data_IF_985431208573
#
_entry.id   IF_985431208573
#
_cell.length_a   1.000
_cell.length_b   1.000
_cell.length_c   1.000
_cell.angle_alpha   90.00
_cell.angle_beta   90.00
_cell.angle_gamma   90.00
#
_symmetry.space_group_name_H-M   'P 1'
#
loop_
_entity.id
_entity.type
_entity.pdbx_description
1 polymer ?
#
# COMPACT_ATOMS: atom_id res chain seq x y z
N UNK A 1 0.33 0.28 -3.25
CA UNK A 1 0.24 1.35 -3.85
C UNK A 1 -0.70 1.98 -5.28
N UNK A 2 -1.68 2.39 -5.34
CA UNK A 2 -2.47 2.67 -6.31
C UNK A 2 -2.65 4.32 -6.50
N UNK A 3 -1.87 4.51 -7.64
CA UNK A 3 -2.12 5.83 -7.81
C UNK A 3 -2.97 6.94 -7.99
N UNK A 4 -2.93 7.81 -7.58
CA UNK A 4 -4.24 9.22 -7.16
C UNK A 4 -5.50 8.62 -6.20
N UNK A 5 -5.01 7.33 -5.14
CA UNK A 5 -6.24 6.83 -4.23
C UNK A 5 -5.32 6.71 -3.06
N UNK A 6 -4.15 6.47 -2.92
CA UNK A 6 -3.51 6.27 -1.37
C UNK A 6 -1.92 6.94 -1.58
N UNK A 7 -1.90 7.67 -2.71
CA UNK A 7 -0.66 8.03 -3.27
C UNK A 7 -0.60 8.98 -4.61
N UNK A 8 0.59 9.46 -4.81
CA UNK A 8 0.89 9.56 -6.30
C UNK A 8 1.47 9.73 -6.76
N UNK A 9 1.91 8.45 -7.75
CA UNK A 9 2.72 7.89 -8.15
C UNK A 9 3.96 8.71 -9.59
N UNK A 10 5.03 8.64 -9.29
CA UNK A 10 5.72 9.79 -10.25
C UNK A 10 6.76 9.06 -11.15
N UNK A 11 6.66 10.09 -12.62
CA UNK A 11 7.95 9.32 -13.80
C UNK A 11 9.40 9.51 -13.07
N UNK A 12 9.83 7.90 -13.25
CA UNK A 12 11.42 7.95 -12.82
C UNK A 12 12.23 9.10 -13.63
N UNK A 13 12.72 9.43 -12.70
CA UNK A 13 13.76 10.76 -12.96
C UNK A 13 13.08 11.62 -13.44
N UNK A 14 11.72 12.04 -13.22
CA UNK A 14 11.28 13.13 -14.03
C UNK A 14 10.92 14.46 -12.38
N UNK A 15 12.00 15.22 -12.56
CA UNK A 15 11.69 16.26 -11.64
C UNK A 15 10.62 17.45 -11.89
N UNK A 16 10.38 17.28 -12.82
CA UNK A 16 9.50 18.05 -13.23
C UNK A 16 7.74 17.34 -12.95
N UNK A 17 7.87 16.25 -13.46
CA UNK A 17 6.12 15.50 -12.87
C UNK A 17 6.39 15.37 -11.56
N UNK A 18 7.57 15.47 -10.34
CA UNK A 18 7.52 15.31 -8.80
C UNK A 18 7.04 17.11 -8.32
N UNK A 19 7.49 17.97 -8.57
CA UNK A 19 7.40 18.67 -8.75
C UNK A 19 5.90 19.65 -8.76
N UNK A 20 5.20 18.73 -10.14
CA UNK A 20 3.65 19.35 -10.56
C UNK A 20 2.83 18.52 -9.27
N UNK A 21 3.15 17.15 -9.18
CA UNK A 21 2.49 16.35 -8.33
C UNK A 21 2.31 16.75 -7.07
N UNK A 22 3.58 17.42 -6.40
CA UNK A 22 3.82 18.14 -5.05
C UNK A 22 3.00 19.20 -4.80
N UNK A 23 2.99 20.02 -5.87
CA UNK A 23 2.16 21.17 -6.11
C UNK A 23 0.83 21.26 -6.06
N UNK A 24 0.22 19.59 -6.43
CA UNK A 24 -1.29 19.69 -6.18
C UNK A 24 -1.63 19.05 -5.17
N UNK A 25 -0.65 18.41 -4.34
CA UNK A 25 -1.82 17.99 -2.96
C UNK A 25 -1.21 18.81 -2.18
N UNK A 26 -0.26 20.08 -2.12
CA UNK A 26 0.20 21.05 -1.07
C UNK A 26 -1.31 22.17 -1.76
N UNK A 27 -1.54 21.97 -2.22
CA UNK A 27 -2.83 23.43 -2.67
C UNK A 27 -4.24 22.69 -2.94
N UNK A 28 -4.37 21.31 -2.37
CA UNK A 28 -5.94 20.82 -2.37
C UNK A 28 -5.93 19.93 -1.32
N UNK A 29 -6.36 20.69 -0.20
CA UNK A 29 -6.90 20.19 0.83
C UNK A 29 -7.37 18.72 0.91
N UNK A 30 -8.67 18.57 0.41
CA UNK A 30 -9.59 17.85 0.32
C UNK A 30 -9.05 16.83 -0.61
N UNK A 31 -8.17 16.63 -1.30
CA UNK A 31 -7.44 15.40 -2.00
C UNK A 31 -6.56 15.16 -1.08
N UNK A 32 -5.35 15.96 -0.03
CA UNK A 32 -4.44 15.54 0.72
C UNK A 32 -5.34 14.87 1.68
N UNK A 33 -6.45 14.98 2.72
CA UNK A 33 -7.03 14.40 3.23
C UNK A 33 -7.35 13.33 3.06
N UNK A 34 -7.91 12.79 1.71
CA UNK A 34 -8.74 11.88 1.09
C UNK A 34 -6.90 10.57 0.82
N UNK A 35 -6.10 11.22 0.66
CA UNK A 35 -4.83 10.32 0.01
C UNK A 35 -4.31 9.51 1.38
N UNK A 36 -4.41 10.88 2.55
CA UNK A 36 -3.82 9.89 3.16
C UNK A 36 -4.77 8.96 4.15
N UNK A 37 -6.18 9.09 4.23
CA UNK A 37 -7.10 8.61 4.82
C UNK A 37 -7.28 6.67 4.17
N UNK A 38 -7.09 6.90 2.58
CA UNK A 38 -6.35 5.76 1.71
C UNK A 38 -5.66 5.01 2.18
N UNK A 39 -4.72 5.76 2.27
CA UNK A 39 -3.29 5.42 2.40
C UNK A 39 -2.85 4.62 4.04
N UNK A 40 -3.62 4.99 5.38
CA UNK A 40 -3.55 4.42 6.48
C UNK A 40 -4.57 3.43 6.41
N UNK A 41 -5.64 3.59 5.58
CA UNK A 41 -6.48 2.52 5.35
C UNK A 41 -6.15 1.15 4.39
N UNK A 42 -5.33 1.44 4.16
CA UNK A 42 -4.33 0.12 3.12
C UNK A 42 -3.32 -0.33 4.03
N UNK A 43 -2.43 0.38 4.86
CA UNK A 43 -1.38 0.15 5.62
C UNK A 43 -1.66 -0.90 6.92
N UNK A 44 -3.38 -0.96 7.18
CA UNK A 44 -3.86 -1.75 8.16
C UNK A 44 -4.75 -2.93 7.19
N UNK A 45 -4.89 -2.91 6.60
CA UNK A 45 -5.35 -3.91 5.37
C UNK A 45 -4.51 -5.07 4.99
N UNK A 46 -3.54 -4.61 4.52
CA UNK A 46 -2.47 -4.76 3.99
C UNK A 46 -0.97 -5.02 4.17
N UNK A 47 -0.44 -4.38 5.63
CA UNK A 47 0.90 -4.51 5.94
C UNK A 47 0.77 -4.41 7.13
N UNK A 48 -0.56 -4.49 8.00
CA UNK A 48 -0.39 -4.90 9.67
C UNK A 48 0.08 -6.19 9.83
N UNK A 49 0.85 -5.85 11.05
CA UNK A 49 1.65 -7.28 11.70
C UNK A 49 0.84 -8.22 11.67
N UNK A 50 -0.93 -8.36 11.72
CA UNK A 50 -1.80 -9.38 12.39
C UNK A 50 -1.77 -10.05 10.27
N UNK A 51 -2.20 -9.32 9.59
CA UNK A 51 -2.14 -9.25 7.89
C UNK A 51 -0.81 -10.51 7.90
N UNK A 52 0.09 -9.71 8.09
CA UNK A 52 1.64 -10.35 7.41
C UNK A 52 1.98 -11.92 8.30
N UNK A 53 1.29 -12.19 9.73
CA UNK A 53 1.55 -13.54 10.57
C UNK A 53 0.66 -14.07 9.83
N UNK A 54 -0.58 -13.65 9.59
CA UNK A 54 -1.55 -14.60 9.52
C UNK A 54 -1.27 -15.23 7.59
N UNK A 55 -0.54 -14.53 6.70
CA UNK A 55 -0.38 -15.02 5.49
C UNK A 55 1.21 -15.99 6.13
N UNK A 56 1.71 -15.63 6.60
CA UNK A 56 3.15 -16.61 7.32
C UNK A 56 2.39 -18.09 7.89
N UNK A 57 1.78 -18.16 8.65
CA UNK A 57 0.71 -18.60 9.28
C UNK A 57 -0.01 -20.08 8.13
N UNK A 58 -0.56 -19.32 7.28
CA UNK A 58 -0.90 -20.16 6.27
C UNK A 58 -0.09 -20.93 5.35
N UNK A 59 0.83 -20.38 5.03
CA UNK A 59 1.90 -21.10 3.96
C UNK A 59 2.50 -21.99 5.32
N UNK A 60 2.88 -21.96 6.46
CA UNK A 60 3.22 -22.91 7.52
C UNK A 60 2.48 -24.39 7.25
N UNK A 61 0.71 -23.36 7.79
CA UNK A 61 -0.01 -25.02 7.20
C UNK A 61 -0.28 -25.76 6.54
N UNK A 62 -0.07 -24.74 5.05
CA UNK A 62 -0.50 -25.61 3.74
C UNK A 62 1.59 -26.27 3.56
N UNK A 63 2.01 -26.33 3.78
CA UNK A 63 3.21 -26.79 3.79
C UNK A 63 3.44 -28.40 5.14
N UNK A 64 2.18 -28.27 6.31
CA UNK A 64 2.20 -29.43 6.87
C UNK A 64 1.27 -30.22 6.52
N UNK A 65 0.19 -29.88 5.68
CA UNK A 65 -0.92 -30.55 5.13
C UNK A 65 -0.21 -31.12 4.28
N UNK A 66 0.55 -30.27 3.17
CA UNK A 66 1.28 -31.25 2.13
C UNK A 66 1.91 -32.40 2.21
N UNK A 67 2.81 -32.24 3.57
CA UNK A 67 3.53 -33.71 4.19
C UNK A 67 2.90 -34.73 5.19
N UNK A 68 1.41 -34.16 5.08
CA UNK A 68 1.08 -35.45 6.12
C UNK A 68 0.12 -36.18 5.06
N UNK A 69 -0.29 -36.25 3.55
CA UNK A 69 -0.21 -37.15 2.88
C UNK A 69 0.55 -38.03 2.22
N UNK A 70 1.38 -38.17 2.23
CA UNK A 70 2.17 -39.13 1.69
C UNK A 70 2.65 -40.11 3.28
#
# INVERSE_FOLDING_TARGET
IHDEVNGMLVEKRSGKDLAEKVKIITNNEDLRISLIKNAQETIQEKFSIETMMGSILEIYQEMSASHAGH
#
